data_IF_416659649232
#
_entry.id   IF_416659649232
#
_cell.length_a   1.000
_cell.length_b   1.000
_cell.length_c   1.000
_cell.angle_alpha   90.00
_cell.angle_beta   90.00
_cell.angle_gamma   90.00
#
_symmetry.space_group_name_H-M   'P 1'
#
loop_
_entity.id
_entity.type
_entity.pdbx_description
1 polymer ?
#
# COMPACT_ATOMS: atom_id res chain seq x y z
N UNK A 1 2.90 34.73 1.69
CA UNK A 1 3.01 33.29 2.40
C UNK A 1 1.27 32.77 2.58
N UNK A 2 0.55 31.87 1.63
CA UNK A 2 -0.43 31.27 1.61
C UNK A 2 -0.63 30.89 -0.04
N UNK A 3 0.11 29.93 -0.62
CA UNK A 3 -0.07 29.64 -1.89
C UNK A 3 -1.26 28.25 -1.29
N UNK A 4 -2.12 28.92 -2.15
CA UNK A 4 -3.62 28.33 -2.55
C UNK A 4 -3.15 27.12 -3.59
N UNK A 5 -3.20 26.17 -2.85
CA UNK A 5 -3.62 24.54 -3.74
C UNK A 5 -4.65 24.60 -4.15
N UNK A 6 -4.60 24.94 -5.91
CA UNK A 6 -5.89 24.83 -6.82
C UNK A 6 -5.95 23.09 -6.79
N UNK A 7 -6.81 22.72 -6.28
CA UNK A 7 -7.82 21.78 -6.29
C UNK A 7 -8.62 21.35 -7.58
N UNK A 8 -7.72 21.21 -8.24
CA UNK A 8 -7.56 20.50 -9.87
C UNK A 8 -8.68 19.18 -9.57
N UNK A 9 -9.99 19.01 -9.85
CA UNK A 9 -10.94 18.30 -9.34
C UNK A 9 -11.45 16.69 -9.50
N UNK A 10 -10.11 16.74 -10.08
CA UNK A 10 -9.21 14.98 -10.36
C UNK A 10 -8.68 14.89 -8.78
N UNK A 11 -8.64 12.94 -8.61
CA UNK A 11 -8.17 12.84 -7.43
C UNK A 11 -6.45 12.66 -7.72
N UNK A 12 -5.51 13.09 -7.27
CA UNK A 12 -4.36 13.25 -7.41
C UNK A 12 -4.07 12.28 -6.11
N UNK A 13 -3.12 11.06 -6.57
CA UNK A 13 -3.06 9.59 -5.54
C UNK A 13 -1.26 10.05 -5.22
N UNK A 14 -0.97 10.08 -5.83
CA UNK A 14 0.84 10.85 -5.53
C UNK A 14 0.66 12.17 -4.31
N UNK A 15 0.09 12.85 -4.09
CA UNK A 15 -0.67 13.71 -3.38
C UNK A 15 -0.37 13.45 -2.38
N UNK A 16 -1.56 12.26 -1.92
CA UNK A 16 -2.07 11.83 -0.61
C UNK A 16 -1.26 10.63 -0.23
N UNK A 17 -0.26 9.91 -1.23
CA UNK A 17 0.75 9.32 -0.56
C UNK A 17 1.73 10.06 0.11
N UNK A 18 1.70 10.94 -0.53
CA UNK A 18 3.05 12.27 -0.11
C UNK A 18 2.72 12.63 1.48
N UNK A 19 1.73 13.36 1.53
CA UNK A 19 0.93 13.12 2.61
C UNK A 19 1.11 12.05 3.71
N UNK A 20 0.37 11.21 3.48
CA UNK A 20 0.90 9.77 4.44
C UNK A 20 2.29 9.77 5.09
N UNK A 21 3.12 9.95 4.37
CA UNK A 21 4.42 9.73 3.95
C UNK A 21 5.27 10.18 5.12
N UNK A 22 4.59 11.87 4.51
CA UNK A 22 5.31 12.99 6.01
C UNK A 22 4.56 12.62 7.29
N UNK A 23 3.81 11.86 7.56
CA UNK A 23 2.82 11.76 8.54
C UNK A 23 4.06 10.85 9.89
N UNK A 24 4.78 9.69 9.18
CA UNK A 24 5.91 8.91 9.42
C UNK A 24 4.94 8.33 10.14
N UNK A 25 3.57 7.98 11.18
CA UNK A 25 2.66 7.48 11.43
C UNK A 25 2.41 5.65 10.90
N UNK A 26 2.92 5.55 9.68
CA UNK A 26 2.65 4.66 9.12
C UNK A 26 0.88 4.20 8.59
N UNK A 27 0.72 3.00 8.14
CA UNK A 27 -1.02 2.66 8.22
C UNK A 27 -1.18 2.26 9.88
N UNK A 28 -0.82 2.16 10.75
CA UNK A 28 -1.44 2.45 12.56
C UNK A 28 -1.68 3.35 12.47
N UNK A 29 -1.42 4.22 12.32
CA UNK A 29 -1.57 6.10 12.41
C UNK A 29 -2.97 5.87 12.11
N UNK A 30 -3.43 5.45 10.86
CA UNK A 30 -4.73 5.44 9.99
C UNK A 30 -5.55 4.69 11.17
N UNK A 31 -5.63 4.07 11.96
CA UNK A 31 -6.21 3.10 12.55
C UNK A 31 -6.31 3.61 13.95
N UNK A 32 -5.18 4.10 14.53
CA UNK A 32 -5.10 4.55 15.98
C UNK A 32 -5.81 6.06 16.02
N UNK A 33 -6.20 6.90 14.53
CA UNK A 33 -6.99 8.30 14.59
C UNK A 33 -8.29 8.09 14.37
N UNK A 34 -8.54 6.09 14.30
CA UNK A 34 -10.02 6.06 13.83
C UNK A 34 -11.11 6.03 12.70
N UNK A 35 -10.23 6.68 11.76
CA UNK A 35 -11.05 6.59 10.65
C UNK A 35 -11.96 5.31 10.19
N UNK A 36 -13.54 5.85 10.32
CA UNK A 36 -14.40 5.42 9.38
C UNK A 36 -14.56 5.15 8.12
N UNK A 37 -13.58 5.54 6.96
CA UNK A 37 -13.76 5.46 5.85
C UNK A 37 -12.59 5.47 5.24
N UNK A 38 -11.92 4.48 4.46
CA UNK A 38 -10.97 4.04 3.84
C UNK A 38 -10.71 5.18 2.67
N UNK A 39 -9.07 5.38 2.72
CA UNK A 39 -8.84 6.80 2.12
C UNK A 39 -8.49 6.42 0.70
N UNK A 40 -8.95 7.08 -0.62
CA UNK A 40 -8.90 6.57 -1.67
C UNK A 40 -7.53 5.63 -2.53
N UNK A 41 -6.59 6.07 -1.88
CA UNK A 41 -4.90 5.69 -1.87
C UNK A 41 -5.04 4.33 -1.65
N UNK A 42 -5.30 3.37 -0.55
CA UNK A 42 -5.39 2.22 -0.39
C UNK A 42 -6.62 1.51 -1.36
N UNK A 43 -7.45 1.82 -1.86
CA UNK A 43 -8.22 1.62 -2.85
C UNK A 43 -7.52 1.10 -4.56
N UNK A 44 -7.98 -0.37 -4.67
CA UNK A 44 -6.84 -0.65 -5.49
C UNK A 44 -7.62 -1.33 -6.62
N UNK A 45 -7.73 -0.92 -8.09
CA UNK A 45 -9.02 -1.83 -8.90
C UNK A 45 -8.88 -3.07 -9.06
N UNK A 46 -9.87 -3.67 -8.48
CA UNK A 46 -9.90 -4.97 -8.71
C UNK A 46 -9.49 -5.43 -10.68
N UNK A 47 -9.23 -5.06 -11.40
CA UNK A 47 -8.53 -5.28 -12.78
C UNK A 47 -7.23 -5.28 -12.70
N UNK A 48 -6.50 -5.01 -12.03
CA UNK A 48 -5.25 -4.82 -11.89
C UNK A 48 -4.85 -5.53 -10.75
N UNK A 49 -5.72 -6.47 -9.97
CA UNK A 49 -4.90 -7.47 -9.04
C UNK A 49 -4.40 -8.41 -9.80
N UNK A 50 -3.64 -8.82 -10.39
CA UNK A 50 -2.42 -9.97 -10.83
C UNK A 50 -2.69 -10.46 -9.36
N UNK A 51 -3.55 -10.84 -9.18
CA UNK A 51 -4.19 -12.29 -8.45
C UNK A 51 -3.70 -13.43 -9.28
N UNK A 52 -2.02 -13.66 -9.18
CA UNK A 52 -1.33 -15.03 -10.07
C UNK A 52 -2.59 -16.06 -9.36
N UNK A 53 -4.28 -16.33 -9.79
CA UNK A 53 -4.50 -17.33 -9.80
C UNK A 53 -3.72 -18.56 -10.54
N UNK A 54 -2.87 -19.30 -9.33
CA UNK A 54 -2.63 -20.52 -9.87
C UNK A 54 -2.96 -21.19 -10.90
N UNK A 55 -2.89 -20.94 -11.94
CA UNK A 55 -2.99 -21.89 -13.04
C UNK A 55 -2.49 -21.95 -14.11
N UNK A 56 -0.68 -21.74 -13.54
CA UNK A 56 0.14 -22.44 -14.15
C UNK A 56 0.77 -23.45 -13.56
N UNK A 57 0.61 -25.09 -13.86
CA UNK A 57 1.18 -25.64 -12.34
C UNK A 57 2.61 -26.65 -12.93
N UNK A 58 3.11 -25.50 -12.95
CA UNK A 58 4.53 -25.42 -12.59
C UNK A 58 5.17 -25.22 -10.76
N UNK A 59 4.38 -26.08 -9.91
CA UNK A 59 4.89 -25.93 -8.55
C UNK A 59 6.26 -25.73 -8.34
N UNK A 60 6.97 -24.59 -8.31
CA UNK A 60 8.78 -24.55 -7.89
C UNK A 60 8.21 -24.45 -6.15
N UNK A 61 8.45 -25.96 -5.93
CA UNK A 61 8.31 -25.90 -4.68
C UNK A 61 9.73 -25.56 -4.09
N UNK A 62 9.75 -23.50 -4.46
CA UNK A 62 10.85 -23.01 -2.99
C UNK A 62 10.60 -23.01 -1.74
N UNK A 63 11.34 -23.74 -1.19
CA UNK A 63 11.57 -24.06 0.27
C UNK A 63 13.01 -22.66 0.42
N UNK A 64 12.60 -21.90 1.54
CA UNK A 64 13.90 -20.81 2.20
C UNK A 64 14.62 -21.70 2.95
N UNK A 65 15.83 -21.88 2.70
CA UNK A 65 16.83 -22.65 3.60
C UNK A 65 16.83 -22.10 5.17
N UNK A 66 17.23 -22.60 5.50
CA UNK A 66 16.93 -22.22 7.38
C UNK A 66 19.01 -22.39 7.51
N UNK A 67 19.42 -21.54 7.91
CA UNK A 67 20.94 -21.46 8.20
C UNK A 67 20.88 -22.03 9.42
N UNK A 68 20.67 -22.43 9.89
CA UNK A 68 21.10 -22.93 11.50
C UNK A 68 22.72 -22.73 11.70
N UNK A 69 23.70 -21.90 12.21
CA UNK A 69 25.12 -21.69 12.01
C UNK A 69 25.40 -23.49 13.98
N UNK A 70 25.93 -24.01 13.14
CA UNK A 70 26.80 -25.41 14.06
C UNK A 70 27.41 -24.58 14.52
N UNK A 71 28.03 -25.24 16.58
CA UNK A 71 28.63 -24.65 17.36
C UNK A 71 29.70 -24.98 16.77
#
# INVERSE_FOLDING_TARGET
MMEADHEDGSYDRNKELKLLDETKAGVKGLVDAGLTKLPKIFVHDTHKVNISSSSSSSATNVSIPVRTQLP
#
